data_IF_838339660684
#
_entry.id   IF_838339660684
#
_cell.length_a   1.000
_cell.length_b   1.000
_cell.length_c   1.000
_cell.angle_alpha   90.00
_cell.angle_beta   90.00
_cell.angle_gamma   90.00
#
_symmetry.space_group_name_H-M   'P 1'
#
loop_
_entity.id
_entity.type
_entity.pdbx_description
1 polymer ?
#
# COMPACT_ATOMS: atom_id res chain seq x y z
N UNK A 1 -5.35 -32.36 -97.03
CA UNK A 1 -4.09 -31.82 -96.73
C UNK A 1 -3.34 -30.70 -95.60
N UNK A 2 -2.50 -30.46 -95.18
CA UNK A 2 -2.01 -29.73 -93.74
C UNK A 2 -2.67 -28.78 -93.65
N UNK A 3 -2.69 -28.18 -92.49
CA UNK A 3 -1.55 -27.68 -91.23
C UNK A 3 -1.92 -27.83 -89.35
N UNK A 4 -1.07 -27.73 -88.84
CA UNK A 4 -0.75 -27.22 -87.63
C UNK A 4 -1.26 -26.05 -87.35
N UNK A 5 -1.67 -25.82 -85.86
CA UNK A 5 -1.37 -24.38 -85.33
C UNK A 5 -1.85 -24.76 -83.84
N UNK A 6 -1.22 -25.49 -82.85
CA UNK A 6 -0.46 -24.35 -81.74
C UNK A 6 -0.86 -23.46 -80.81
N UNK A 7 -1.20 -24.18 -79.65
CA UNK A 7 -1.42 -23.26 -78.55
C UNK A 7 -1.26 -22.16 -78.12
N UNK A 8 -1.61 -21.34 -77.45
CA UNK A 8 -1.28 -19.90 -76.63
C UNK A 8 -2.62 -20.00 -75.62
N UNK A 9 -2.01 -20.47 -73.97
CA UNK A 9 -3.39 -19.78 -73.05
C UNK A 9 -2.33 -18.71 -72.78
N UNK A 10 -2.80 -17.57 -73.08
CA UNK A 10 -1.88 -16.61 -72.07
C UNK A 10 -2.41 -16.72 -70.49
N UNK A 11 -1.52 -17.38 -69.73
CA UNK A 11 -1.41 -17.10 -68.59
C UNK A 11 -0.81 -15.93 -68.00
N UNK A 12 -1.51 -14.90 -67.52
CA UNK A 12 -1.61 -13.68 -66.92
C UNK A 12 -0.73 -13.95 -65.44
N UNK A 13 0.79 -14.33 -65.67
CA UNK A 13 1.87 -14.66 -64.53
C UNK A 13 1.78 -13.12 -63.99
N UNK A 14 1.22 -12.57 -62.80
CA UNK A 14 0.82 -11.72 -61.69
C UNK A 14 1.86 -12.33 -60.98
N UNK A 15 2.95 -11.38 -61.20
CA UNK A 15 4.10 -11.35 -59.75
C UNK A 15 3.64 -10.53 -58.75
N UNK A 16 2.99 -11.18 -57.69
CA UNK A 16 2.05 -10.74 -56.13
C UNK A 16 3.91 -10.65 -56.12
N UNK A 17 4.90 -9.47 -55.99
CA UNK A 17 5.51 -8.93 -54.74
C UNK A 17 4.89 -8.24 -54.26
N UNK A 18 4.80 -9.78 -53.27
CA UNK A 18 4.76 -9.34 -51.34
C UNK A 18 5.94 -8.21 -51.35
N UNK A 19 5.68 -7.32 -51.30
CA UNK A 19 6.39 -6.89 -50.01
C UNK A 19 5.97 -7.18 -48.58
N UNK A 20 7.01 -8.16 -48.28
CA UNK A 20 7.44 -8.77 -47.04
C UNK A 20 7.40 -7.10 -45.97
N UNK A 21 6.60 -6.44 -45.28
CA UNK A 21 6.70 -5.07 -44.83
C UNK A 21 7.21 -4.98 -43.36
N UNK A 22 7.98 -6.08 -43.46
CA UNK A 22 9.03 -7.10 -42.56
C UNK A 22 8.62 -6.26 -41.14
N UNK A 23 7.71 -7.34 -40.13
CA UNK A 23 7.27 -7.21 -39.24
C UNK A 23 8.04 -6.21 -38.32
N UNK A 24 8.14 -5.36 -37.84
CA UNK A 24 8.73 -4.10 -36.56
C UNK A 24 8.67 -4.96 -35.46
N UNK A 25 9.51 -5.97 -35.02
CA UNK A 25 9.59 -6.83 -33.95
C UNK A 25 9.77 -5.24 -32.91
N UNK A 26 8.83 -4.87 -32.07
CA UNK A 26 8.98 -4.18 -31.36
C UNK A 26 9.83 -5.14 -29.89
N UNK A 27 10.88 -4.50 -30.08
CA UNK A 27 12.12 -5.38 -28.50
C UNK A 27 11.60 -4.80 -27.35
N UNK A 28 10.86 -5.11 -26.55
CA UNK A 28 10.52 -3.77 -25.17
C UNK A 28 11.38 -4.92 -24.24
N UNK A 29 11.63 -3.94 -22.80
CA UNK A 29 12.16 -4.30 -22.05
C UNK A 29 10.99 -5.09 -20.95
N UNK A 30 11.54 -6.29 -20.38
CA UNK A 30 10.47 -6.83 -19.88
C UNK A 30 10.44 -7.54 -18.62
N UNK A 31 10.34 -7.21 -17.06
CA UNK A 31 10.65 -7.42 -15.96
C UNK A 31 9.38 -7.40 -15.19
N UNK A 32 9.04 -8.60 -14.79
CA UNK A 32 8.10 -8.97 -13.60
C UNK A 32 8.20 -8.43 -12.27
N UNK A 33 7.41 -8.19 -11.29
CA UNK A 33 7.64 -8.53 -10.17
C UNK A 33 8.12 -7.15 -9.44
N UNK A 34 8.60 -7.00 -7.76
CA UNK A 34 8.81 -5.85 -7.30
C UNK A 34 10.10 -5.40 -7.93
N UNK A 35 10.69 -3.91 -7.79
CA UNK A 35 12.24 -4.01 -7.66
C UNK A 35 12.79 -3.93 -5.84
N UNK A 36 14.05 -4.02 -6.27
CA UNK A 36 15.04 -3.75 -4.85
C UNK A 36 15.40 -2.49 -4.92
N UNK A 37 16.11 -1.46 -4.08
CA UNK A 37 16.76 -0.11 -3.84
C UNK A 37 18.02 -0.69 -3.43
N UNK A 38 18.86 0.59 -3.40
CA UNK A 38 20.25 0.78 -2.88
C UNK A 38 20.89 2.26 -2.76
N UNK A 39 21.43 2.06 -1.88
CA UNK A 39 21.65 3.91 -1.19
C UNK A 39 23.18 3.65 -1.35
N UNK A 40 23.28 4.56 -3.00
CA UNK A 40 24.38 4.53 -3.54
C UNK A 40 25.25 6.00 -2.30
N UNK A 41 26.70 6.13 -2.20
CA UNK A 41 27.40 7.45 -1.96
C UNK A 41 26.48 9.35 -2.23
N UNK A 42 25.79 8.92 -3.34
CA UNK A 42 25.76 10.09 -4.05
C UNK A 42 24.01 10.46 -4.46
N UNK A 43 22.88 8.89 -3.91
CA UNK A 43 22.02 8.86 -4.78
C UNK A 43 21.56 7.74 -4.50
N UNK A 44 20.73 6.87 -4.90
CA UNK A 44 19.22 5.71 -5.11
C UNK A 44 19.61 5.25 -6.09
N UNK A 45 19.99 4.05 -6.24
CA UNK A 45 19.96 3.14 -7.45
C UNK A 45 18.81 2.11 -6.97
N UNK A 46 17.71 2.28 -8.14
CA UNK A 46 16.28 1.09 -8.15
C UNK A 46 16.98 0.27 -8.90
N UNK A 47 16.73 -1.19 -8.89
CA UNK A 47 17.17 -2.13 -9.51
C UNK A 47 16.18 -3.65 -10.10
N UNK A 48 16.14 -4.11 -10.99
CA UNK A 48 15.30 -5.34 -11.04
C UNK A 48 16.77 -6.52 -11.72
N UNK A 49 16.58 -7.72 -11.59
CA UNK A 49 17.31 -8.84 -12.04
C UNK A 49 16.36 -10.09 -12.15
N UNK A 50 16.68 -10.31 -13.27
CA UNK A 50 16.02 -11.52 -14.23
C UNK A 50 17.18 -12.77 -14.22
N UNK A 51 16.80 -14.08 -14.19
CA UNK A 51 17.90 -14.94 -14.11
C UNK A 51 17.64 -15.85 -15.51
N UNK A 52 16.39 -16.07 -16.82
CA UNK A 52 15.80 -16.42 -17.62
C UNK A 52 15.53 -15.84 -18.80
N UNK A 53 16.22 -15.12 -19.62
CA UNK A 53 17.89 -14.93 -19.59
C UNK A 53 18.80 -13.75 -17.96
N UNK A 54 19.61 -14.34 -17.82
CA UNK A 54 20.49 -13.06 -16.70
C UNK A 54 20.37 -12.13 -17.46
N UNK A 55 19.79 -11.17 -17.09
CA UNK A 55 19.37 -9.72 -17.04
C UNK A 55 19.12 -8.62 -15.78
N UNK A 56 19.66 -7.75 -16.16
CA UNK A 56 19.37 -6.49 -15.48
C UNK A 56 18.70 -5.11 -15.67
N UNK A 57 18.39 -4.07 -15.08
CA UNK A 57 17.92 -2.73 -15.28
C UNK A 57 17.99 -2.34 -13.62
N UNK A 58 18.32 -1.22 -13.61
CA UNK A 58 18.87 -0.52 -13.05
C UNK A 58 19.02 1.53 -13.33
N UNK A 59 17.66 2.11 -12.14
CA UNK A 59 17.85 3.29 -12.90
C UNK A 59 18.42 4.06 -11.01
N UNK A 60 19.89 4.80 -11.24
CA UNK A 60 20.07 5.69 -10.64
C UNK A 60 20.30 6.68 -10.69
N UNK A 61 19.32 7.43 -9.22
CA UNK A 61 18.82 8.72 -9.05
C UNK A 61 19.73 10.06 -8.12
N UNK A 62 20.35 10.28 -8.69
CA UNK A 62 21.43 11.65 -7.81
C UNK A 62 20.32 12.34 -6.66
N UNK A 63 21.24 12.43 -5.87
CA UNK A 63 20.54 12.99 -4.65
C UNK A 63 19.40 12.80 -4.15
N UNK A 64 18.90 11.31 -4.01
CA UNK A 64 17.53 11.14 -3.74
C UNK A 64 18.35 10.12 -2.78
N UNK A 65 17.49 9.93 -1.37
CA UNK A 65 18.03 8.72 -0.62
C UNK A 65 16.77 7.77 -0.21
N UNK A 66 16.45 6.49 0.41
CA UNK A 66 15.50 5.67 0.32
C UNK A 66 14.33 6.20 1.16
N UNK A 67 15.22 7.15 2.18
CA UNK A 67 14.29 7.24 3.31
C UNK A 67 13.44 8.77 3.08
N UNK A 68 14.24 9.42 1.77
CA UNK A 68 13.20 10.14 1.49
C UNK A 68 12.07 10.39 0.67
N UNK A 69 11.44 8.90 -0.06
CA UNK A 69 10.46 7.95 -0.73
C UNK A 69 9.54 7.79 -0.01
N UNK A 70 10.03 7.67 1.55
CA UNK A 70 8.54 7.36 2.60
C UNK A 70 8.33 8.92 2.99
N UNK A 71 8.86 10.54 2.52
CA UNK A 71 8.52 11.31 3.47
C UNK A 71 6.88 11.94 2.77
N UNK A 72 5.64 11.13 3.24
CA UNK A 72 4.48 11.35 2.56
C UNK A 72 4.15 13.18 3.07
N UNK A 73 3.42 14.05 2.15
CA UNK A 73 2.42 14.47 2.45
C UNK A 73 1.20 14.36 3.37
N UNK A 74 0.23 15.87 3.68
CA UNK A 74 -0.74 15.96 4.13
C UNK A 74 -1.74 14.91 3.32
N UNK A 75 -1.27 14.21 2.20
CA UNK A 75 -2.61 13.91 1.32
C UNK A 75 -2.16 12.71 1.34
N UNK A 76 -1.10 11.90 2.00
CA UNK A 76 -0.70 10.57 2.06
C UNK A 76 0.06 9.81 1.01
N UNK A 77 0.69 11.20 0.57
CA UNK A 77 1.41 10.31 -1.04
C UNK A 77 2.34 11.28 -1.08
N UNK A 78 3.31 11.11 -1.53
CA UNK A 78 4.32 11.33 -2.09
C UNK A 78 4.92 11.37 -3.99
N UNK A 79 4.48 12.99 -4.12
CA UNK A 79 5.03 12.55 -6.11
C UNK A 79 6.54 13.06 -6.33
N UNK A 80 7.33 12.54 -7.27
CA UNK A 80 8.51 12.84 -8.12
C UNK A 80 8.17 12.55 -9.38
N UNK A 81 7.79 13.62 -10.09
CA UNK A 81 7.27 13.74 -11.31
C UNK A 81 9.15 14.51 -12.08
N UNK A 82 9.44 13.24 -13.77
CA UNK A 82 10.12 13.92 -14.30
C UNK A 82 11.66 14.06 -14.11
N UNK A 83 12.21 13.07 -13.18
CA UNK A 83 13.53 13.35 -11.98
C UNK A 83 13.94 12.20 -13.70
N UNK A 84 15.75 13.13 -13.75
CA UNK A 84 16.20 12.54 -14.44
C UNK A 84 17.40 11.95 -13.83
N UNK A 85 17.47 10.65 -14.84
CA UNK A 85 17.72 9.38 -13.99
C UNK A 85 19.05 8.71 -15.19
N UNK A 86 20.10 8.33 -14.65
CA UNK A 86 20.67 6.84 -15.34
C UNK A 86 20.19 5.60 -15.52
N UNK A 87 19.67 5.40 -16.69
CA UNK A 87 19.13 3.79 -16.78
C UNK A 87 20.32 3.35 -17.41
N UNK A 88 20.80 1.87 -17.19
CA UNK A 88 21.07 1.00 -17.40
C UNK A 88 20.57 -0.40 -17.67
N UNK A 89 21.08 -0.85 -18.56
CA UNK A 89 20.13 -2.01 -19.15
C UNK A 89 21.70 -3.22 -19.34
N UNK A 90 21.56 -4.54 -18.72
CA UNK A 90 22.77 -5.12 -18.71
C UNK A 90 22.53 -6.94 -18.83
N UNK A 91 23.38 -7.54 -19.92
CA UNK A 91 22.80 -9.03 -19.85
C UNK A 91 24.16 -9.61 -19.43
N UNK A 92 24.28 -10.97 -18.82
CA UNK A 92 25.55 -11.80 -18.06
C UNK A 92 25.98 -12.86 -18.98
N UNK A 93 27.13 -13.63 -18.97
CA UNK A 93 27.31 -14.43 -19.11
C UNK A 93 26.72 -16.28 -18.43
N UNK A 94 26.31 -15.89 -17.13
CA UNK A 94 25.62 -16.76 -16.02
C UNK A 94 24.40 -16.88 -16.31
N UNK A 95 23.82 -17.70 -15.72
CA UNK A 95 22.72 -18.43 -15.74
C UNK A 95 21.68 -18.05 -14.27
N UNK A 96 22.51 -17.35 -13.19
CA UNK A 96 22.21 -17.50 -12.30
C UNK A 96 23.49 -16.40 -11.66
N UNK A 97 22.33 -15.21 -11.06
CA UNK A 97 23.29 -13.51 -10.70
C UNK A 97 23.29 -13.74 -9.52
N UNK A 98 22.56 -14.15 -8.62
CA UNK A 98 22.33 -13.75 -7.20
C UNK A 98 22.08 -12.55 -7.22
N UNK A 99 22.67 -12.03 -6.05
CA UNK A 99 22.77 -10.84 -5.46
C UNK A 99 23.94 -9.95 -6.28
N UNK A 100 24.04 -9.28 -7.38
CA UNK A 100 24.52 -8.38 -8.09
C UNK A 100 25.08 -6.62 -7.69
N UNK A 101 23.71 -6.53 -7.05
CA UNK A 101 23.52 -4.81 -6.66
C UNK A 101 23.90 -4.92 -5.52
N UNK A 102 24.07 -3.41 -5.10
CA UNK A 102 24.69 -2.85 -3.67
C UNK A 102 26.12 -3.68 -3.05
N UNK A 103 26.46 -4.60 -3.96
CA UNK A 103 27.81 -5.62 -3.67
C UNK A 103 28.65 -5.28 -4.98
N UNK A 104 30.14 -6.01 -4.72
CA UNK A 104 31.06 -5.87 -5.54
C UNK A 104 30.38 -7.33 -6.73
N UNK A 105 30.63 -7.38 -8.03
CA UNK A 105 30.10 -8.18 -8.58
C UNK A 105 31.12 -9.53 -8.63
N UNK A 106 30.71 -10.78 -8.27
CA UNK A 106 31.27 -11.48 -8.12
C UNK A 106 32.54 -11.93 -9.44
N UNK A 107 33.16 -12.61 -8.78
CA UNK A 107 34.45 -12.91 -10.24
C UNK A 107 33.67 -13.53 -11.44
N UNK A 108 33.11 -14.70 -10.88
CA UNK A 108 32.57 -15.26 -11.99
C UNK A 108 31.21 -14.62 -12.90
N UNK A 109 30.84 -13.85 -12.67
CA UNK A 109 29.94 -13.00 -13.02
C UNK A 109 30.49 -12.35 -14.77
N UNK A 110 30.25 -12.30 -15.78
CA UNK A 110 30.77 -11.34 -16.88
C UNK A 110 29.80 -10.89 -17.19
N UNK A 111 29.48 -9.31 -17.78
CA UNK A 111 28.97 -8.74 -18.19
C UNK A 111 29.36 -8.52 -19.65
N UNK A 112 28.17 -8.95 -20.45
CA UNK A 112 27.99 -9.74 -21.76
C UNK A 112 27.54 -8.08 -22.44
N UNK A 113 26.77 -7.59 -22.26
CA UNK A 113 26.60 -5.82 -22.83
C UNK A 113 26.46 -5.18 -21.96
N UNK A 114 26.53 -3.96 -22.21
CA UNK A 114 26.01 -3.02 -20.66
C UNK A 114 25.56 -1.61 -21.74
N UNK A 115 24.78 -1.50 -21.92
CA UNK A 115 23.82 -0.35 -22.34
C UNK A 115 23.21 0.85 -21.66
N UNK A 116 23.53 1.84 -21.48
CA UNK A 116 22.66 2.97 -20.93
C UNK A 116 22.23 3.99 -21.72
N UNK A 117 21.33 4.64 -21.04
CA UNK A 117 20.57 5.48 -21.53
C UNK A 117 20.62 6.85 -21.03
N UNK A 118 20.73 8.29 -20.98
CA UNK A 118 20.90 9.36 -20.50
C UNK A 118 20.14 10.35 -20.12
N UNK A 119 19.10 10.38 -21.50
CA UNK A 119 17.99 11.10 -21.16
C UNK A 119 16.72 10.39 -20.67
N UNK A 120 16.88 9.32 -20.42
CA UNK A 120 15.49 8.54 -19.28
C UNK A 120 15.23 9.39 -18.15
N UNK A 121 13.86 9.39 -17.65
CA UNK A 121 13.75 10.54 -16.15
C UNK A 121 13.38 9.09 -15.87
N UNK A 122 12.41 9.04 -14.44
CA UNK A 122 11.51 8.84 -13.80
C UNK A 122 10.40 9.54 -13.18
N UNK A 123 8.98 8.96 -12.84
CA UNK A 123 8.23 9.54 -11.52
C UNK A 123 8.02 8.40 -10.89
N UNK A 124 8.07 8.77 -9.41
CA UNK A 124 7.84 7.84 -8.31
C UNK A 124 6.44 8.53 -8.21
N UNK A 125 5.71 7.53 -7.19
CA UNK A 125 4.55 7.71 -6.60
C UNK A 125 4.37 7.21 -5.37
N UNK A 126 4.65 7.51 -4.25
CA UNK A 126 4.64 7.22 -2.97
C UNK A 126 3.58 6.88 -2.37
N UNK A 127 2.33 5.93 -1.96
CA UNK A 127 1.40 6.42 -1.37
C UNK A 127 1.25 5.23 0.45
N UNK A 128 1.17 5.92 1.24
CA UNK A 128 0.52 4.93 2.61
C UNK A 128 -1.09 4.93 2.80
N UNK A 129 -1.21 3.48 3.45
CA UNK A 129 -2.30 3.32 3.63
C UNK A 129 -2.00 3.04 5.33
N UNK A 130 -3.45 3.18 5.91
CA UNK A 130 -3.27 3.13 7.36
C UNK A 130 -4.21 2.15 7.56
N UNK A 131 -3.91 1.41 9.27
CA UNK A 131 -4.87 0.19 9.44
C UNK A 131 -4.36 0.44 11.29
N UNK A 132 -5.57 0.65 12.07
CA UNK A 132 -5.61 1.07 13.45
C UNK A 132 -5.79 -0.64 13.86
N UNK A 133 -6.25 -1.66 13.25
CA UNK A 133 -6.57 -3.03 13.03
C UNK A 133 -7.73 -3.30 14.53
N UNK A 134 -8.98 -2.15 14.14
CA UNK A 134 -9.98 -2.41 14.88
C UNK A 134 -10.99 -3.03 14.10
N UNK A 135 -10.78 -3.65 13.31
CA UNK A 135 -11.83 -4.99 12.21
C UNK A 135 -12.83 -4.31 11.10
N UNK A 136 -12.48 -2.76 11.49
CA UNK A 136 -13.51 -2.28 10.09
C UNK A 136 -12.45 -1.67 8.87
N UNK A 137 -12.47 -1.88 8.06
CA UNK A 137 -11.50 -1.25 7.20
C UNK A 137 -11.53 0.05 6.60
N UNK A 138 -10.65 1.11 6.64
CA UNK A 138 -10.64 2.24 6.65
C UNK A 138 -11.37 3.09 5.53
N UNK A 139 -12.03 2.35 4.50
CA UNK A 139 -13.06 2.37 3.26
C UNK A 139 -14.24 3.26 3.79
N UNK A 140 -14.58 2.07 4.76
CA UNK A 140 -16.05 1.73 5.11
C UNK A 140 -16.33 2.73 6.55
N UNK A 141 -15.06 3.57 7.02
CA UNK A 141 -15.19 4.43 7.94
C UNK A 141 -15.35 5.73 7.27
N UNK A 142 -16.17 5.75 6.24
CA UNK A 142 -16.42 7.09 5.12
C UNK A 142 -17.81 7.66 5.79
N UNK A 143 -17.60 7.55 7.31
CA UNK A 143 -19.25 7.80 7.79
C UNK A 143 -20.44 8.65 7.14
N UNK A 144 -19.88 9.92 6.20
CA UNK A 144 -20.59 11.00 5.63
C UNK A 144 -20.65 10.37 4.43
N UNK A 145 -19.86 9.71 3.90
CA UNK A 145 -19.95 9.34 2.10
C UNK A 145 -19.19 10.42 1.31
N UNK A 146 -18.37 10.92 1.77
CA UNK A 146 -17.72 12.53 0.81
C UNK A 146 -16.50 12.24 -0.16
N UNK A 147 -16.03 10.88 0.64
CA UNK A 147 -14.42 10.17 0.19
C UNK A 147 -13.49 10.96 0.82
N UNK A 148 -13.71 11.46 2.03
CA UNK A 148 -12.37 12.25 2.82
C UNK A 148 -12.49 11.61 4.41
N UNK A 149 -11.44 10.84 5.03
CA UNK A 149 -11.27 9.84 5.99
C UNK A 149 -10.60 10.84 7.24
N UNK A 150 -10.41 11.77 6.55
CA UNK A 150 -9.50 13.00 7.76
C UNK A 150 -10.41 13.91 8.17
N UNK A 151 -11.91 13.84 8.05
CA UNK A 151 -12.77 14.87 8.63
C UNK A 151 -13.77 14.02 9.54
N UNK A 152 -13.57 12.60 8.96
CA UNK A 152 -14.76 11.45 10.09
C UNK A 152 -13.91 11.32 11.41
N UNK A 153 -14.18 11.82 12.43
CA UNK A 153 -13.65 12.55 14.07
C UNK A 153 -14.35 11.81 14.81
N UNK A 154 -15.02 10.53 15.46
CA UNK A 154 -16.43 10.56 15.94
C UNK A 154 -16.11 11.20 17.74
N UNK A 155 -15.29 11.07 18.04
CA UNK A 155 -14.79 11.70 19.37
C UNK A 155 -14.29 12.84 19.73
N UNK A 156 -13.94 13.57 18.11
CA UNK A 156 -12.81 15.16 18.68
C UNK A 156 -11.67 15.05 18.77
N UNK A 157 -11.04 14.34 19.28
CA UNK A 157 -9.46 14.39 19.78
C UNK A 157 -8.68 14.87 18.78
N UNK A 158 -8.87 14.60 17.63
CA UNK A 158 -8.04 15.14 16.39
C UNK A 158 -7.57 13.82 15.76
N UNK A 159 -7.65 12.50 16.41
CA UNK A 159 -7.43 11.71 15.41
C UNK A 159 -8.78 10.76 14.47
N UNK A 160 -8.50 11.01 13.02
CA UNK A 160 -9.64 10.36 12.25
C UNK A 160 -9.79 8.86 12.93
N UNK A 161 -11.37 8.49 12.40
CA UNK A 161 -11.43 7.05 13.02
C UNK A 161 -10.92 6.12 12.15
N UNK A 162 -10.63 6.17 11.00
CA UNK A 162 -9.50 5.39 10.49
C UNK A 162 -8.11 5.26 10.60
N UNK A 163 -7.68 6.03 11.60
CA UNK A 163 -6.81 5.94 12.28
C UNK A 163 -6.49 5.73 13.49
N UNK A 164 -8.07 5.61 14.02
CA UNK A 164 -8.16 5.56 15.82
C UNK A 164 -8.81 3.88 15.97
N UNK A 165 -8.37 3.59 16.97
CA UNK A 165 -8.61 2.23 17.52
C UNK A 165 -9.78 1.88 18.46
N UNK A 166 -10.48 3.61 18.67
CA UNK A 166 -11.11 3.56 19.69
C UNK A 166 -11.91 5.25 19.09
N UNK A 167 -12.77 4.73 18.59
CA UNK A 167 -13.93 6.03 17.53
C UNK A 167 -14.10 6.70 18.49
N UNK A 168 -15.43 6.28 19.03
CA UNK A 168 -16.36 7.21 20.35
C UNK A 168 -15.22 7.58 21.48
N UNK A 169 -13.73 6.58 21.25
CA UNK A 169 -12.96 7.26 22.50
C UNK A 169 -13.19 6.54 23.78
N UNK A 170 -14.14 6.07 24.05
CA UNK A 170 -14.54 5.33 25.24
C UNK A 170 -14.04 4.17 26.15
N UNK A 171 -12.71 4.39 25.79
CA UNK A 171 -12.01 2.96 26.45
C UNK A 171 -12.16 1.42 26.28
N UNK A 172 -13.03 1.36 25.20
CA UNK A 172 -13.06 0.16 24.46
C UNK A 172 -12.82 0.36 23.37
N UNK A 173 -12.38 -1.01 22.69
CA UNK A 173 -11.74 -0.72 21.43
C UNK A 173 -12.92 -0.63 20.27
N UNK A 174 -13.02 -0.32 18.87
CA UNK A 174 -13.94 -0.72 18.06
C UNK A 174 -14.39 -1.74 18.14
N UNK A 175 -13.04 -2.39 18.10
CA UNK A 175 -12.90 -3.63 17.39
C UNK A 175 -13.82 -4.91 18.41
N UNK A 176 -14.11 -4.58 20.03
CA UNK A 176 -14.28 -4.88 21.23
C UNK A 176 -15.50 -5.02 21.28
N UNK A 177 -16.56 -4.09 20.43
CA UNK A 177 -17.75 -3.50 20.32
C UNK A 177 -18.76 -4.48 19.42
N UNK A 178 -18.07 -5.14 18.43
CA UNK A 178 -18.68 -6.24 17.39
C UNK A 178 -19.10 -5.44 16.53
N UNK A 179 -18.37 -4.64 15.33
CA UNK A 179 -19.19 -3.60 14.49
C UNK A 179 -19.28 -4.13 13.32
N UNK A 180 -18.75 -4.88 13.34
CA UNK A 180 -19.40 -6.53 12.19
C UNK A 180 -19.78 -7.94 13.07
N UNK A 181 -20.80 -7.97 13.44
CA UNK A 181 -21.00 -9.73 13.77
C UNK A 181 -20.56 -10.78 13.51
N UNK A 182 -21.43 -10.25 11.77
CA UNK A 182 -21.60 -11.36 11.11
C UNK A 182 -20.93 -11.40 10.53
N UNK A 183 -19.03 -10.55 10.26
CA UNK A 183 -17.97 -10.50 9.38
C UNK A 183 -18.25 -10.50 7.75
N UNK A 184 -19.54 -9.94 7.17
CA UNK A 184 -19.57 -9.75 5.62
C UNK A 184 -19.19 -8.22 5.00
N UNK A 185 -18.05 -7.75 5.93
CA UNK A 185 -18.17 -6.42 5.84
C UNK A 185 -19.22 -5.50 5.45
N UNK A 186 -20.21 -5.45 6.02
CA UNK A 186 -21.38 -4.90 6.16
C UNK A 186 -21.73 -4.25 7.41
N UNK A 187 -21.41 -2.76 8.30
CA UNK A 187 -21.66 -2.63 9.31
C UNK A 187 -23.24 -2.49 9.71
N UNK A 188 -23.94 -2.64 8.78
CA UNK A 188 -25.45 -2.47 9.04
C UNK A 188 -26.20 -3.22 10.16
N UNK A 189 -25.35 -4.21 10.49
CA UNK A 189 -25.70 -4.87 11.94
C UNK A 189 -24.58 -5.31 12.99
N UNK A 190 -24.14 -3.94 13.32
CA UNK A 190 -23.00 -3.55 14.09
C UNK A 190 -24.21 -3.46 15.48
N UNK A 191 -23.33 -4.06 16.78
CA UNK A 191 -24.26 -4.24 17.77
C UNK A 191 -24.91 -2.65 18.22
N UNK A 192 -25.55 -2.22 18.39
CA UNK A 192 -26.21 -1.40 19.20
C UNK A 192 -27.41 -1.72 20.85
N UNK A 193 -26.36 -1.61 21.80
CA UNK A 193 -27.12 -1.87 23.15
C UNK A 193 -27.91 -1.14 23.49
N UNK A 194 -28.54 -0.36 23.40
CA UNK A 194 -29.44 0.43 23.55
C UNK A 194 -30.47 1.11 22.81
N UNK A 195 -30.46 0.53 21.71
CA UNK A 195 -31.09 0.72 20.63
C UNK A 195 -31.63 2.11 20.22
N UNK A 196 -30.98 3.55 20.71
CA UNK A 196 -31.12 4.38 20.00
C UNK A 196 -30.75 4.59 17.92
N UNK A 197 -29.86 3.44 18.09
CA UNK A 197 -29.78 3.84 16.73
C UNK A 197 -28.08 4.43 16.20
N UNK A 198 -27.19 3.99 17.08
CA UNK A 198 -26.00 4.80 16.84
C UNK A 198 -25.63 3.41 17.65
N UNK A 199 -24.53 2.92 16.75
CA UNK A 199 -23.76 1.72 16.65
C UNK A 199 -22.94 2.04 18.29
N UNK A 200 -22.31 0.69 18.66
CA UNK A 200 -21.74 0.76 20.28
C UNK A 200 -20.46 1.68 20.06
N UNK A 201 -19.62 1.19 18.62
CA UNK A 201 -18.14 1.48 18.61
C UNK A 201 -18.20 3.23 18.51
N UNK A 202 -19.16 3.75 18.70
CA UNK A 202 -19.83 5.41 17.96
C UNK A 202 -20.38 5.63 18.94
N UNK A 203 -20.96 5.05 20.25
CA UNK A 203 -21.50 5.51 21.29
C UNK A 203 -20.68 5.68 22.30
N UNK A 204 -20.46 6.74 22.95
CA UNK A 204 -19.80 6.94 24.25
C UNK A 204 -20.48 6.59 25.72
N UNK A 205 -21.93 6.05 25.54
CA UNK A 205 -22.36 5.83 26.71
C UNK A 205 -23.41 4.86 26.10
N UNK A 206 -22.75 2.91 25.63
CA UNK A 206 -23.75 1.96 25.34
C UNK A 206 -24.54 1.20 25.50
N UNK A 207 -25.19 1.45 26.84
CA UNK A 207 -26.19 1.04 27.84
C UNK A 207 -27.53 1.92 27.69
N UNK A 208 -26.65 3.31 27.68
CA UNK A 208 -27.72 4.88 27.57
C UNK A 208 -28.26 4.97 28.77
N UNK A 209 -27.46 4.40 29.99
CA UNK A 209 -27.97 5.06 31.58
C UNK A 209 -27.45 6.10 31.73
N UNK A 210 -27.10 6.81 31.03
CA UNK A 210 -26.20 7.99 31.32
C UNK A 210 -24.47 8.27 32.24
N UNK A 211 -24.04 7.40 32.13
CA UNK A 211 -22.93 6.98 32.65
C UNK A 211 -22.12 6.75 31.69
N UNK A 212 -20.97 7.38 30.88
CA UNK A 212 -19.87 7.24 30.25
C UNK A 212 -19.30 5.90 30.07
N UNK A 213 -18.98 4.98 29.01
CA UNK A 213 -18.35 3.51 29.05
C UNK A 213 -17.61 3.51 29.50
N UNK A 214 -16.57 4.89 29.64
CA UNK A 214 -14.84 4.63 29.88
C UNK A 214 -14.98 5.07 31.96
N UNK A 215 -16.34 5.44 31.89
CA UNK A 215 -16.20 5.87 33.41
C UNK A 215 -17.08 4.41 34.21
N UNK A 216 -17.18 3.22 33.67
CA UNK A 216 -18.16 2.18 34.05
C UNK A 216 -17.14 1.09 34.45
N UNK A 217 -15.39 1.84 34.97
CA UNK A 217 -14.58 0.86 35.02
C UNK A 217 -14.79 0.21 36.24
N UNK A 218 -14.78 -0.83 36.57
CA UNK A 218 -14.71 -1.37 38.45
C UNK A 218 -13.72 -2.68 38.72
N UNK A 219 -12.36 -1.69 38.95
CA UNK A 219 -11.13 -2.63 38.69
C UNK A 219 -10.53 -2.22 40.44
N UNK A 220 -9.56 -2.91 40.79
CA UNK A 220 -8.71 -2.32 41.57
C UNK A 220 -7.14 -2.87 41.10
N UNK A 221 -6.46 -2.68 40.61
CA UNK A 221 -6.25 -1.11 40.46
C UNK A 221 -7.03 -0.82 38.87
N UNK A 222 -6.83 -0.08 38.69
CA UNK A 222 -7.77 1.05 37.24
C UNK A 222 -6.80 0.60 36.33
N UNK A 223 -6.89 0.15 35.13
CA UNK A 223 -6.17 -0.21 33.87
C UNK A 223 -6.78 0.51 32.83
N UNK A 224 -7.44 1.03 33.26
CA UNK A 224 -8.50 1.88 31.77
C UNK A 224 -9.39 1.42 30.93
N UNK A 225 -10.11 0.24 31.11
CA UNK A 225 -10.19 -0.98 30.07
C UNK A 225 -11.62 -1.28 30.83
N UNK A 226 -12.43 -0.74 30.19
CA UNK A 226 -14.29 -0.97 30.80
C UNK A 226 -14.52 -2.59 29.99
N UNK A 227 -13.56 -2.72 29.00
CA UNK A 227 -14.14 -4.09 28.21
C UNK A 227 -13.41 -5.00 28.93
N UNK A 228 -12.93 -5.80 30.05
CA UNK A 228 -12.16 -6.74 31.03
C UNK A 228 -13.26 -6.49 32.24
N UNK A 229 -14.45 -5.47 33.13
CA UNK A 229 -15.04 -5.19 34.07
C UNK A 229 -16.72 -5.88 33.85
N UNK A 230 -16.99 -7.05 34.81
CA UNK A 230 -17.85 -7.56 34.95
C UNK A 230 -18.70 -7.85 36.36
N UNK A 231 -20.20 -7.39 36.46
CA UNK A 231 -20.62 -7.89 37.66
C UNK A 231 -21.08 -8.75 38.25
N UNK A 232 -20.10 -9.55 38.99
CA UNK A 232 -20.93 -10.85 39.45
C UNK A 232 -21.86 -11.64 39.88
N UNK A 233 -22.84 -10.74 38.97
CA UNK A 233 -24.37 -11.01 39.40
C UNK A 233 -24.92 -12.12 37.80
N UNK A 234 -25.08 -13.25 38.17
CA UNK A 234 -25.16 -14.47 37.16
C UNK A 234 -25.87 -13.42 36.22
N UNK A 235 -25.22 -13.82 34.82
CA UNK A 235 -26.02 -13.25 33.89
C UNK A 235 -25.56 -11.89 33.45
N UNK A 236 -25.31 -11.07 33.86
CA UNK A 236 -25.24 -9.40 33.78
C UNK A 236 -24.33 -8.96 32.12
N UNK A 237 -23.30 -9.91 32.04
CA UNK A 237 -22.45 -9.70 31.28
C UNK A 237 -21.62 -8.24 31.05
N UNK A 238 -20.73 -7.43 30.60
CA UNK A 238 -19.60 -6.57 30.65
C UNK A 238 -20.81 -5.45 31.49
N UNK A 239 -20.01 -4.93 32.18
CA UNK A 239 -20.57 -3.94 32.75
C UNK A 239 -21.08 -2.37 31.90
N UNK A 240 -20.78 -2.24 31.13
CA UNK A 240 -20.67 -1.06 30.16
C UNK A 240 -21.73 -1.37 29.38
N UNK A 241 -22.01 -2.47 29.13
CA UNK A 241 -23.77 -3.14 28.40
C UNK A 241 -24.51 -3.30 29.29
N UNK A 242 -24.37 -2.61 30.45
CA UNK A 242 -25.82 -3.47 31.23
C UNK A 242 -26.34 -1.91 32.03
N UNK A 243 -27.77 -1.49 32.01
CA UNK A 243 -28.08 0.11 31.92
C UNK A 243 -28.47 0.14 33.82
N UNK A 244 -28.31 -1.58 34.24
CA UNK A 244 -28.74 -1.62 35.57
C UNK A 244 -26.53 -1.40 36.42
N UNK A 245 -25.89 -0.42 35.93
CA UNK A 245 -24.88 -0.51 36.22
C UNK A 245 -24.44 1.04 36.51
N UNK A 246 -25.25 1.99 36.47
CA UNK A 246 -24.97 3.51 36.67
C UNK A 246 -24.27 3.89 38.26
N UNK A 247 -23.26 3.09 38.38
CA UNK A 247 -21.96 3.92 40.02
C UNK A 247 -21.03 3.87 38.98
N UNK A 248 -20.76 5.48 39.11
CA UNK A 248 -19.08 5.61 38.83
C UNK A 248 -18.52 5.78 40.08
N UNK A 249 -17.11 4.72 40.01
CA UNK A 249 -16.47 4.79 40.82
C UNK A 249 -15.37 6.31 40.69
N UNK A 250 -14.88 5.75 39.21
CA UNK A 250 -13.89 7.12 38.96
C UNK A 250 -13.73 7.52 37.44
N UNK A 251 -13.96 8.54 37.43
CA UNK A 251 -13.90 9.07 35.92
C UNK A 251 -12.36 8.68 35.35
N UNK A 252 -12.43 8.56 34.13
CA UNK A 252 -10.89 8.52 33.52
C UNK A 252 -10.35 9.34 33.12
N UNK A 253 -8.76 9.58 32.90
CA UNK A 253 -8.34 10.89 32.86
C UNK A 253 -7.05 10.39 32.13
N UNK A 254 -7.23 9.27 31.25
CA UNK A 254 -6.21 9.10 29.63
C UNK A 254 -7.29 8.34 29.25
N UNK A 255 -6.88 8.34 27.61
CA UNK A 255 -7.08 7.39 26.66
C UNK A 255 -6.40 6.45 26.53
N UNK A 256 -6.63 5.07 26.28
CA UNK A 256 -5.94 4.15 25.99
C UNK A 256 -5.04 3.83 24.82
N UNK A 257 -3.61 4.18 24.85
CA UNK A 257 -2.35 4.06 24.20
C UNK A 257 -2.74 3.25 22.88
N UNK A 258 -3.18 3.33 21.50
CA UNK A 258 -3.04 2.15 20.45
C UNK A 258 -2.03 2.53 19.24
N UNK A 259 -2.16 1.63 18.50
CA UNK A 259 -0.76 1.66 17.45
C UNK A 259 -1.33 1.59 16.31
N UNK A 260 -1.17 2.30 15.19
CA UNK A 260 -1.88 2.12 13.82
C UNK A 260 -0.43 1.65 12.84
N UNK A 261 -0.90 0.81 12.36
CA UNK A 261 -0.02 -0.17 11.12
C UNK A 261 -0.43 1.16 9.65
N UNK A 262 1.04 0.99 9.15
CA UNK A 262 1.54 1.58 7.62
C UNK A 262 2.02 0.82 7.00
N UNK A 263 1.25 0.52 5.60
CA UNK A 263 1.46 0.25 4.57
C UNK A 263 2.02 1.31 3.58
N UNK A 264 3.06 1.12 2.68
CA UNK A 264 3.87 1.70 1.84
C UNK A 264 3.86 1.34 0.43
N UNK A 265 3.19 1.90 -0.48
CA UNK A 265 3.27 1.07 -2.13
C UNK A 265 4.15 2.84 -2.66
N UNK A 266 5.55 2.32 -2.77
CA UNK A 266 6.53 3.30 -3.99
C UNK A 266 6.32 2.64 -5.23
N UNK A 267 5.63 3.16 -6.03
CA UNK A 267 5.32 2.94 -7.30
C UNK A 267 6.53 3.37 -8.29
N UNK A 268 7.31 2.84 -9.08
CA UNK A 268 8.20 3.52 -10.48
C UNK A 268 7.90 3.75 -11.79
N UNK A 269 7.69 4.80 -12.36
CA UNK A 269 7.93 4.28 -13.73
C UNK A 269 9.08 5.10 -14.39
N UNK A 270 9.76 4.70 -15.46
CA UNK A 270 10.83 5.26 -16.26
C UNK A 270 9.76 5.53 -17.64
N UNK A 271 10.81 6.58 -18.03
CA UNK A 271 10.22 7.52 -19.05
C UNK A 271 11.28 7.67 -20.42
N UNK A 272 11.30 7.56 -21.27
CA UNK A 272 12.02 8.02 -22.16
C UNK A 272 13.46 6.78 -22.18
N UNK A 273 12.92 5.91 -21.97
CA UNK A 273 14.54 4.82 -22.66
C UNK A 273 14.93 4.77 -23.97
N UNK A 274 16.12 5.32 -24.16
CA UNK A 274 16.87 5.26 -25.56
C UNK A 274 18.14 4.29 -25.57
N UNK A 275 18.40 3.14 -25.81
CA UNK A 275 19.58 2.10 -26.09
C UNK A 275 19.59 1.65 -27.33
N UNK A 276 20.76 1.37 -27.71
CA UNK A 276 21.17 0.61 -29.20
C UNK A 276 20.17 -0.31 -29.76
N UNK A 277 19.49 -0.85 -29.26
CA UNK A 277 18.41 -2.06 -29.80
C UNK A 277 16.75 -2.10 -29.18
N UNK A 278 16.81 -1.06 -28.27
CA UNK A 278 15.07 -0.44 -27.82
C UNK A 278 14.97 1.17 -27.71
N UNK A 279 13.87 1.15 -27.90
CA UNK A 279 13.22 3.07 -27.90
C UNK A 279 11.93 2.70 -27.47
N UNK A 280 12.09 3.20 -25.80
CA UNK A 280 10.62 2.86 -25.21
C UNK A 280 10.42 3.73 -24.50
N UNK A 281 9.15 4.33 -24.54
CA UNK A 281 8.55 5.51 -24.11
C UNK A 281 8.07 5.46 -22.64
N UNK A 282 7.76 4.38 -22.23
CA UNK A 282 7.14 3.99 -20.77
C UNK A 282 7.89 2.61 -20.40
N UNK A 283 8.07 2.52 -19.29
CA UNK A 283 8.51 1.38 -18.58
C UNK A 283 7.85 1.44 -17.27
N UNK A 284 6.77 0.44 -16.90
CA UNK A 284 6.80 0.23 -15.19
C UNK A 284 7.57 -0.58 -14.38
N UNK A 285 8.11 0.04 -14.09
CA UNK A 285 9.22 -0.15 -13.01
C UNK A 285 8.85 -1.19 -11.89
N UNK A 286 7.54 -1.12 -11.40
CA UNK A 286 7.22 -1.60 -10.44
C UNK A 286 6.13 -1.14 -9.00
N UNK A 287 6.73 -2.41 -7.99
CA UNK A 287 6.22 -1.60 -6.82
C UNK A 287 8.18 -1.41 -6.10
N UNK A 288 8.12 -0.87 -5.31
CA UNK A 288 9.39 -1.23 -4.33
C UNK A 288 9.24 -2.36 -3.53
N UNK A 289 10.21 -3.39 -3.27
CA UNK A 289 9.89 -4.56 -2.32
C UNK A 289 9.38 -4.02 -0.44
N UNK A 290 8.68 -4.49 -0.26
CA UNK A 290 8.29 -4.08 1.17
C UNK A 290 9.43 -4.10 2.10
N UNK A 291 10.37 -5.28 1.97
CA UNK A 291 11.77 -5.15 2.83
C UNK A 291 12.80 -4.02 2.74
N UNK A 292 11.96 -3.13 1.84
CA UNK A 292 13.15 -1.87 2.42
C UNK A 292 12.79 -0.49 2.79
N UNK A 293 11.35 -0.83 3.05
CA UNK A 293 10.48 0.13 4.20
C UNK A 293 11.20 0.17 5.41
N UNK A 294 11.54 0.82 5.99
CA UNK A 294 12.33 1.04 7.43
C UNK A 294 11.57 0.91 8.27
N UNK A 295 11.65 -0.34 9.19
CA UNK A 295 10.68 -0.49 10.19
C UNK A 295 9.79 -0.21 10.98
N UNK A 296 10.71 1.10 11.87
CA UNK A 296 10.27 2.38 12.34
C UNK A 296 9.31 3.29 11.74
N UNK A 297 9.18 3.16 10.35
CA UNK A 297 7.64 3.38 9.48
C UNK A 297 6.64 3.27 9.82
N UNK A 298 7.15 1.27 9.96
CA UNK A 298 5.53 0.75 9.33
C UNK A 298 4.64 0.97 10.86
N UNK A 299 4.50 1.13 11.57
CA UNK A 299 3.25 1.78 12.69
C UNK A 299 3.75 2.99 13.35
N UNK A 300 2.97 3.46 13.68
CA UNK A 300 2.99 4.72 14.89
C UNK A 300 2.27 4.48 16.26
N UNK A 301 2.32 4.74 17.20
CA UNK A 301 1.74 4.94 18.02
C UNK A 301 0.85 6.59 18.47
N UNK A 302 -0.38 6.48 18.52
CA UNK A 302 -0.73 7.19 18.75
C UNK A 302 -1.06 7.86 20.22
N UNK A 303 -1.40 8.74 20.45
CA UNK A 303 -1.56 9.10 21.87
C UNK A 303 -2.16 10.51 22.41
N UNK A 304 -3.21 10.34 22.46
CA UNK A 304 -4.26 11.58 22.74
C UNK A 304 -4.57 12.08 23.72
N UNK A 305 -5.19 13.39 24.06
CA UNK A 305 -5.12 13.79 25.86
C UNK A 305 -6.41 13.96 25.91
N UNK A 306 -7.31 13.84 26.89
CA UNK A 306 -8.23 14.57 27.17
C UNK A 306 -8.32 15.83 27.28
N UNK A 307 -8.93 16.91 26.52
CA UNK A 307 -8.84 18.15 26.52
C UNK A 307 -10.12 18.61 27.54
#
# INVERSE_FOLDING_TARGET
>A
MRKFLLVLMSISLITINACDDGDIIDVNLDFDGDYEACNGVDGLTLFKIKEDPSESLSAFISGLTINELFEVGDNDTLKIDDRAIQFRYRTYNEASLGNIFCQDIPPNVDITSDEQSDGSKIDILTSVIYDDNDGIASIDEDRNNDGNLENDDTDGDGVPDYKDFDDDGDNVATKDENPDPNGDGNLDDAQDTDGDGTPDYLDNDDDGDGVLTRDEEKGTPKNNNPADDEETIVGGGLDYLNPNVTDVEAVATQYRTHTVSKTFFVRATIKDIDISTINQEVLNFGVLDSGFVPANLKSEELATTFN
#
